data_IF_435109176103
#
_entry.id   IF_435109176103
#
_cell.length_a   1.000
_cell.length_b   1.000
_cell.length_c   1.000
_cell.angle_alpha   90.00
_cell.angle_beta   90.00
_cell.angle_gamma   90.00
#
_symmetry.space_group_name_H-M   'P 1'
#
loop_
_entity.id
_entity.type
_entity.pdbx_description
1 polymer ?
#
# COMPACT_ATOMS: atom_id res chain seq x y z
N UNK A 1 20.89 -22.66 52.04
CA UNK A 1 19.00 -22.30 51.35
C UNK A 1 19.92 -21.22 50.56
N UNK A 2 19.65 -21.25 49.20
CA UNK A 2 20.12 -20.21 48.13
C UNK A 2 19.02 -20.39 47.74
N UNK A 3 18.21 -18.94 47.75
CA UNK A 3 16.94 -18.91 47.44
C UNK A 3 17.06 -18.23 45.27
N UNK A 4 16.39 -19.46 44.83
CA UNK A 4 16.97 -18.99 42.99
C UNK A 4 15.51 -17.96 42.76
N UNK A 5 15.97 -16.94 42.30
CA UNK A 5 15.48 -15.64 42.09
C UNK A 5 14.78 -16.40 40.85
N UNK A 6 13.40 -16.42 40.65
CA UNK A 6 12.98 -16.63 39.32
C UNK A 6 12.87 -15.53 38.44
N UNK A 7 13.27 -14.64 37.69
CA UNK A 7 13.11 -14.37 36.65
C UNK A 7 11.83 -14.58 36.00
N UNK A 8 10.91 -13.97 35.89
CA UNK A 8 10.24 -14.22 35.11
C UNK A 8 10.24 -13.01 34.05
N UNK A 9 10.41 -13.45 32.79
CA UNK A 9 10.89 -13.12 31.92
C UNK A 9 9.29 -12.93 31.11
N UNK A 10 8.29 -12.26 31.32
CA UNK A 10 7.17 -11.73 30.90
C UNK A 10 7.36 -11.74 29.93
N UNK A 11 7.60 -12.44 28.84
CA UNK A 11 7.64 -12.86 27.38
C UNK A 11 6.38 -11.68 27.00
N UNK A 12 6.95 -10.57 26.33
CA UNK A 12 6.16 -10.08 25.67
C UNK A 12 5.52 -10.66 24.23
N UNK A 13 4.01 -10.78 24.24
CA UNK A 13 3.03 -11.74 23.32
C UNK A 13 3.42 -10.56 21.79
N UNK A 14 3.71 -10.92 20.68
CA UNK A 14 4.21 -10.62 19.41
C UNK A 14 2.79 -10.30 19.31
N UNK A 15 2.31 -8.86 17.97
CA UNK A 15 1.04 -8.90 17.64
C UNK A 15 1.01 -9.97 16.54
N UNK A 16 -0.05 -9.72 15.80
CA UNK A 16 -0.32 -10.29 14.54
C UNK A 16 0.52 -10.32 13.62
N UNK A 17 0.93 -8.87 13.27
CA UNK A 17 1.90 -8.31 12.20
C UNK A 17 3.46 -8.72 12.62
N UNK A 18 3.85 -8.58 13.91
CA UNK A 18 5.29 -9.17 14.27
C UNK A 18 4.85 -10.80 14.21
N UNK A 19 3.99 -11.58 14.50
CA UNK A 19 4.06 -13.22 14.30
C UNK A 19 3.99 -13.08 12.70
N UNK A 20 3.93 -12.37 11.93
CA UNK A 20 3.46 -12.25 10.27
C UNK A 20 4.59 -12.49 9.70
N UNK A 21 5.83 -11.16 10.45
CA UNK A 21 6.67 -10.77 9.72
C UNK A 21 6.53 -9.87 8.72
N UNK A 22 5.48 -8.53 8.58
CA UNK A 22 4.99 -7.37 7.79
C UNK A 22 5.70 -6.50 8.41
N UNK A 23 6.56 -5.71 7.32
CA UNK A 23 6.59 -4.37 7.44
C UNK A 23 5.75 -3.43 7.44
N UNK A 24 5.70 -2.44 7.92
CA UNK A 24 4.33 -0.96 7.46
C UNK A 24 5.53 0.07 7.39
N UNK A 25 4.95 0.55 6.16
CA UNK A 25 5.64 1.32 5.28
C UNK A 25 4.80 2.74 5.19
N UNK A 26 5.08 4.23 5.83
CA UNK A 26 3.79 5.33 5.92
C UNK A 26 4.49 5.84 5.18
N UNK A 27 3.72 6.38 3.88
CA UNK A 27 4.30 7.44 3.02
C UNK A 27 3.88 8.43 2.96
N UNK A 28 4.53 9.85 2.96
CA UNK A 28 4.25 11.18 3.01
C UNK A 28 4.08 11.63 1.39
N UNK A 29 2.91 11.98 0.88
CA UNK A 29 3.24 13.15 -0.08
C UNK A 29 3.05 14.50 -0.68
N UNK A 30 3.58 14.62 0.92
CA UNK A 30 3.92 15.99 0.93
C UNK A 30 4.58 16.18 2.45
N UNK A 31 5.43 17.60 2.46
CA UNK A 31 5.97 17.94 3.65
C UNK A 31 5.04 17.69 5.06
N UNK A 32 4.78 16.65 5.27
CA UNK A 32 3.70 16.47 6.57
C UNK A 32 4.22 15.84 7.98
N UNK A 33 5.93 15.80 8.33
CA UNK A 33 6.27 15.19 8.86
C UNK A 33 6.42 15.24 10.37
N UNK A 34 5.71 16.41 10.96
CA UNK A 34 5.23 16.96 12.14
C UNK A 34 3.98 15.45 12.92
N UNK A 35 3.76 14.93 11.77
CA UNK A 35 2.48 13.35 12.13
C UNK A 35 3.39 12.42 12.45
N UNK A 36 5.15 12.14 12.29
CA UNK A 36 6.03 11.19 12.18
C UNK A 36 5.91 10.68 14.00
N UNK A 37 5.99 11.42 15.05
CA UNK A 37 5.73 11.02 16.26
C UNK A 37 4.67 10.60 16.70
N UNK A 38 3.93 11.15 16.30
CA UNK A 38 2.33 10.09 16.61
C UNK A 38 2.03 9.13 16.38
N UNK A 39 2.45 8.58 15.04
CA UNK A 39 2.10 7.73 13.99
C UNK A 39 3.39 6.65 14.45
N UNK A 40 4.46 7.04 14.68
CA UNK A 40 5.04 5.99 15.59
C UNK A 40 4.62 4.74 16.56
N UNK A 41 2.89 5.41 17.19
CA UNK A 41 2.70 4.06 18.01
C UNK A 41 1.80 3.32 17.21
N UNK A 42 2.25 2.69 15.77
CA UNK A 42 1.99 1.52 14.78
C UNK A 42 3.35 0.79 15.23
N UNK A 43 4.37 1.28 15.80
CA UNK A 43 5.95 0.37 16.12
C UNK A 43 4.87 -0.33 17.22
N UNK A 44 3.44 -0.45 18.06
CA UNK A 44 3.25 -1.38 19.17
C UNK A 44 2.59 -2.76 18.22
N UNK A 45 2.52 -2.88 16.90
CA UNK A 45 2.15 -3.68 16.24
C UNK A 45 2.87 -4.24 15.14
N UNK A 46 3.61 -3.45 14.71
CA UNK A 46 4.45 -3.92 13.60
C UNK A 46 6.04 -4.36 13.79
N UNK A 47 6.85 -4.77 13.46
CA UNK A 47 8.29 -5.08 13.97
C UNK A 47 8.85 -4.15 12.97
N UNK A 48 8.70 -3.51 11.90
CA UNK A 48 9.08 -2.31 12.08
C UNK A 48 8.13 -1.27 11.21
N UNK A 49 8.46 0.14 11.35
CA UNK A 49 7.56 1.34 10.88
C UNK A 49 8.55 2.06 9.95
N UNK A 50 8.52 2.43 8.64
CA UNK A 50 9.38 2.97 7.76
C UNK A 50 8.80 3.90 7.16
N UNK A 51 9.09 5.17 7.54
CA UNK A 51 8.49 6.57 7.05
C UNK A 51 9.39 7.10 5.88
N UNK A 52 8.32 7.67 4.73
CA UNK A 52 8.94 7.75 3.32
C UNK A 52 8.46 8.92 2.98
N UNK A 53 9.35 9.88 2.37
CA UNK A 53 8.88 10.88 1.58
C UNK A 53 9.56 12.15 0.66
N UNK A 54 9.62 13.07 -0.01
CA UNK A 54 9.70 13.47 -0.55
C UNK A 54 11.14 14.67 -0.75
N UNK A 55 11.19 14.67 0.66
CA UNK A 55 12.10 15.98 1.53
C UNK A 55 13.14 15.39 2.32
N UNK A 56 14.14 15.81 2.87
CA UNK A 56 15.10 14.78 3.59
C UNK A 56 14.53 15.58 4.91
N UNK A 57 14.39 14.25 5.67
CA UNK A 57 14.54 14.35 7.23
C UNK A 57 15.03 13.04 7.66
N UNK A 58 15.33 13.61 9.64
CA UNK A 58 16.30 12.34 9.72
C UNK A 58 15.44 10.62 10.29
N UNK A 59 14.26 11.22 10.29
CA UNK A 59 13.35 10.31 10.52
C UNK A 59 12.44 9.23 8.93
N UNK A 60 12.84 10.11 8.03
CA UNK A 60 12.38 9.44 6.76
C UNK A 60 13.07 8.97 5.62
N UNK A 61 12.85 8.22 5.11
CA UNK A 61 13.99 7.05 4.00
C UNK A 61 13.27 8.67 2.69
N UNK A 62 14.09 9.13 2.51
CA UNK A 62 14.14 10.28 1.19
C UNK A 62 13.84 9.46 -0.15
N UNK A 63 12.68 10.12 -0.50
CA UNK A 63 12.07 9.40 -2.16
C UNK A 63 11.50 10.51 -2.87
N UNK A 64 12.93 11.08 -3.35
CA UNK A 64 12.03 12.19 -4.03
C UNK A 64 10.80 11.82 -5.53
N UNK A 65 11.31 10.60 -5.90
CA UNK A 65 10.13 10.36 -6.70
C UNK A 65 8.48 10.34 -6.37
N UNK A 66 8.59 10.22 -5.04
CA UNK A 66 7.63 10.41 -4.71
C UNK A 66 6.82 11.26 -4.12
N UNK A 67 6.99 12.97 -4.92
CA UNK A 67 7.15 14.25 -5.00
C UNK A 67 5.43 14.15 -5.27
N UNK A 68 4.57 14.92 -4.49
CA UNK A 68 3.07 15.15 -4.70
C UNK A 68 2.69 13.89 -4.95
N UNK A 69 2.65 12.66 -4.75
CA UNK A 69 2.36 11.48 -4.73
C UNK A 69 2.32 11.04 -6.07
N UNK A 70 3.57 11.49 -6.67
CA UNK A 70 3.26 11.14 -8.26
C UNK A 70 3.64 9.19 -8.21
N UNK A 71 4.78 9.02 -7.86
CA UNK A 71 5.47 7.56 -7.97
C UNK A 71 5.60 7.12 -7.03
N UNK A 72 4.49 7.26 -5.73
CA UNK A 72 4.63 6.64 -4.48
C UNK A 72 5.14 4.89 -4.73
N UNK A 73 5.18 4.02 -5.91
CA UNK A 73 5.20 2.72 -5.90
C UNK A 73 6.92 2.89 -5.75
N UNK A 74 7.33 3.69 -6.25
CA UNK A 74 9.29 3.89 -6.45
C UNK A 74 9.30 3.80 -4.89
N UNK A 75 9.03 4.52 -4.07
CA UNK A 75 8.92 4.75 -2.63
C UNK A 75 9.22 3.35 -1.91
N UNK A 76 8.25 2.78 -2.43
CA UNK A 76 8.13 1.14 -1.73
C UNK A 76 8.92 0.12 -2.40
N UNK A 77 9.09 0.48 -3.32
CA UNK A 77 10.80 0.04 -4.49
C UNK A 77 12.29 0.19 -3.50
N UNK A 78 11.75 1.20 -3.08
CA UNK A 78 13.11 1.76 -2.84
C UNK A 78 13.47 1.32 -0.82
N UNK A 79 11.94 1.20 -0.69
CA UNK A 79 11.77 0.60 0.71
C UNK A 79 12.62 -1.29 0.84
N UNK A 80 11.43 -2.50 0.14
CA UNK A 80 11.99 -3.32 -0.08
C UNK A 80 13.59 -3.93 -0.37
N UNK A 81 14.15 -2.48 -1.10
CA UNK A 81 15.65 -2.93 -1.26
C UNK A 81 16.70 -3.21 -0.60
N UNK A 82 16.01 -2.25 0.79
CA UNK A 82 17.09 -1.36 2.02
C UNK A 82 16.28 -2.21 3.00
N UNK A 83 15.01 -2.99 3.22
CA UNK A 83 14.74 -3.42 4.29
C UNK A 83 14.07 -5.24 3.78
N UNK A 84 14.58 -6.10 2.94
CA UNK A 84 14.17 -7.39 2.20
C UNK A 84 13.95 -8.12 2.92
N UNK A 85 14.12 -8.17 3.88
CA UNK A 85 13.84 -9.69 4.88
C UNK A 85 12.36 -9.89 5.31
N UNK A 86 11.08 -8.97 5.11
CA UNK A 86 9.57 -8.97 5.26
C UNK A 86 8.72 -10.16 4.95
N UNK A 87 7.94 -10.93 5.09
CA UNK A 87 7.57 -11.68 4.56
C UNK A 87 6.20 -10.88 3.59
N UNK A 88 5.82 -9.55 3.80
CA UNK A 88 4.98 -8.26 3.20
C UNK A 88 5.48 -7.23 3.12
N UNK A 89 5.03 -6.24 2.61
CA UNK A 89 5.00 -4.72 2.96
C UNK A 89 3.48 -4.01 2.85
N UNK A 90 3.28 -3.71 3.69
CA UNK A 90 1.99 -3.05 4.17
C UNK A 90 2.22 -1.45 3.77
N UNK A 91 2.20 -0.89 2.74
CA UNK A 91 1.81 0.29 2.47
C UNK A 91 0.79 1.26 2.68
N UNK A 92 1.16 2.41 3.50
CA UNK A 92 -0.30 3.33 3.30
C UNK A 92 0.06 4.85 3.34
N UNK A 93 -0.75 5.66 3.08
CA UNK A 93 -0.11 7.46 3.18
C UNK A 93 -0.09 7.51 4.20
N UNK A 94 -0.04 9.00 4.53
CA UNK A 94 0.27 9.42 6.00
C UNK A 94 -1.27 9.55 6.63
N UNK A 95 -2.14 10.42 5.81
CA UNK A 95 -3.81 10.76 5.95
C UNK A 95 -4.63 9.74 5.96
N UNK A 96 -4.27 7.80 5.69
CA UNK A 96 -4.89 6.81 5.90
C UNK A 96 -5.15 6.20 7.31
N UNK A 97 -5.82 5.81 7.91
CA UNK A 97 -6.15 5.00 8.66
C UNK A 97 -6.79 3.46 8.41
N UNK A 98 -4.96 2.39 8.22
CA UNK A 98 -5.61 1.16 8.20
C UNK A 98 -6.61 0.38 9.39
N UNK A 99 -8.05 -0.04 9.36
CA UNK A 99 -8.35 -0.73 10.69
C UNK A 99 -7.63 -2.27 10.51
N UNK A 100 -6.56 -2.49 11.47
CA UNK A 100 -5.68 -3.26 11.63
C UNK A 100 -6.29 -4.69 11.88
N UNK A 101 -7.17 -4.89 12.60
CA UNK A 101 -8.01 -5.97 13.24
C UNK A 101 -8.83 -6.63 12.30
N UNK A 102 -9.38 -5.47 10.89
CA UNK A 102 -10.23 -5.98 10.21
C UNK A 102 -9.07 -6.37 8.92
N UNK A 103 -8.17 -6.04 8.77
CA UNK A 103 -7.20 -6.54 7.63
C UNK A 103 -6.51 -8.18 8.43
N UNK A 104 -6.30 -7.82 9.62
CA UNK A 104 -5.37 -9.04 10.21
C UNK A 104 -6.43 -10.61 9.42
N UNK A 105 -7.74 -10.34 9.43
CA UNK A 105 -8.21 -11.79 8.67
C UNK A 105 -8.29 -11.49 7.22
N UNK A 106 -7.29 -11.03 6.62
CA UNK A 106 -7.13 -10.99 5.36
C UNK A 106 -5.78 -11.79 4.47
N UNK A 107 -5.95 -12.34 3.77
CA UNK A 107 -4.90 -13.19 3.05
C UNK A 107 -3.78 -12.80 2.78
N UNK A 108 -2.41 -12.81 3.52
CA UNK A 108 -0.94 -12.07 3.66
C UNK A 108 -0.22 -12.89 2.23
N UNK A 109 -0.98 -13.63 1.47
CA UNK A 109 -0.15 -14.40 0.01
C UNK A 109 -0.77 -13.23 -0.53
N UNK A 110 -1.89 -12.42 -1.01
CA UNK A 110 -2.59 -11.92 -1.74
C UNK A 110 -1.90 -10.44 -1.76
N UNK A 111 -2.25 -9.63 -3.06
CA UNK A 111 -2.34 -8.39 -3.11
C UNK A 111 -3.36 -7.32 -2.44
N UNK A 112 -3.28 -6.57 -1.54
CA UNK A 112 -4.39 -5.96 -1.21
C UNK A 112 -4.34 -4.45 -1.76
N UNK A 113 -5.40 -4.12 -2.20
CA UNK A 113 -5.42 -3.16 -2.46
C UNK A 113 -6.85 -2.22 -3.39
N UNK A 114 -7.53 -0.89 -2.91
CA UNK A 114 -8.43 -0.42 -3.52
C UNK A 114 -9.06 -1.11 -4.32
N UNK A 115 -10.41 -0.75 -4.35
CA UNK A 115 -11.18 -1.41 -5.59
C UNK A 115 -10.53 -0.83 -7.18
N UNK A 116 -10.35 -1.60 -7.80
CA UNK A 116 -9.54 -1.53 -9.44
C UNK A 116 -10.85 -1.29 -10.46
N UNK A 117 -10.98 -0.13 -10.73
CA UNK A 117 -11.86 0.36 -12.32
C UNK A 117 -11.40 0.38 -13.31
N UNK A 118 -12.05 -0.62 -14.38
CA UNK A 118 -11.59 -0.87 -15.39
C UNK A 118 -12.51 0.51 -16.52
N UNK A 119 -11.66 1.18 -17.06
CA UNK A 119 -12.05 2.56 -17.66
C UNK A 119 -11.71 2.15 -19.29
N UNK A 120 -12.50 2.17 -19.81
CA UNK A 120 -12.72 1.87 -21.44
C UNK A 120 -12.02 3.45 -21.80
N UNK A 121 -11.04 3.38 -22.89
CA UNK A 121 -10.09 4.40 -23.24
C UNK A 121 -10.59 5.81 -23.97
N UNK A 122 -11.68 5.49 -24.49
CA UNK A 122 -12.61 6.53 -25.08
C UNK A 122 -13.25 7.41 -23.22
N UNK A 123 -13.58 6.80 -22.46
CA UNK A 123 -14.22 6.97 -20.87
C UNK A 123 -13.70 7.69 -20.16
N UNK A 124 -12.03 7.63 -20.44
CA UNK A 124 -10.83 8.22 -19.78
C UNK A 124 -10.56 9.87 -19.72
N UNK A 125 -11.32 10.74 -19.68
CA UNK A 125 -11.51 11.87 -19.59
C UNK A 125 -11.52 12.99 -18.55
N UNK A 126 -11.21 12.71 -17.49
CA UNK A 126 -11.40 13.42 -16.06
C UNK A 126 -9.84 12.43 -15.06
N UNK A 127 -10.13 13.21 -13.84
CA UNK A 127 -9.00 12.63 -13.20
C UNK A 127 -7.63 12.90 -14.04
N UNK A 128 -6.27 12.44 -13.67
CA UNK A 128 -5.20 11.78 -14.30
C UNK A 128 -4.88 11.67 -15.55
N UNK A 129 -6.09 11.07 -15.73
CA UNK A 129 -6.02 11.26 -17.41
C UNK A 129 -5.57 11.45 -18.51
N UNK A 130 -5.83 13.16 -18.49
CA UNK A 130 -5.46 14.05 -19.57
C UNK A 130 -4.14 14.28 -19.11
N UNK A 131 -3.59 14.21 -18.20
CA UNK A 131 -2.05 14.57 -17.16
C UNK A 131 -1.42 14.00 -18.18
N UNK A 132 0.29 14.55 -18.11
CA UNK A 132 1.30 13.86 -19.27
C UNK A 132 1.47 12.35 -18.64
N UNK A 133 1.01 11.82 -17.54
CA UNK A 133 1.43 10.74 -16.36
C UNK A 133 0.25 9.64 -16.29
N UNK A 134 -1.22 10.31 -16.93
CA UNK A 134 -2.40 9.90 -17.07
C UNK A 134 -2.13 8.40 -18.63
N UNK A 135 -3.12 8.88 -19.35
CA UNK A 135 -3.08 8.27 -20.38
C UNK A 135 -1.97 8.06 -21.49
N UNK A 136 -1.52 9.07 -21.48
CA UNK A 136 -0.36 9.06 -22.66
C UNK A 136 1.02 8.39 -22.23
N UNK A 137 1.13 8.46 -20.41
CA UNK A 137 1.94 7.81 -19.94
C UNK A 137 2.25 6.23 -20.01
N UNK A 138 0.70 5.73 -19.90
CA UNK A 138 -0.15 4.48 -20.27
C UNK A 138 0.17 3.88 -21.55
N UNK A 139 -0.13 4.60 -22.66
CA UNK A 139 0.09 3.78 -23.57
C UNK A 139 1.97 3.87 -24.08
N UNK A 140 2.59 4.90 -23.83
CA UNK A 140 4.38 4.38 -23.85
C UNK A 140 4.36 3.26 -22.67
N UNK A 141 3.95 2.97 -21.65
CA UNK A 141 4.30 2.09 -20.79
C UNK A 141 4.05 0.53 -21.50
N UNK A 142 2.72 0.70 -22.02
CA UNK A 142 2.21 -0.75 -22.64
C UNK A 142 2.78 -0.53 -24.07
N UNK A 143 3.41 0.28 -24.57
CA UNK A 143 4.34 0.13 -25.82
C UNK A 143 5.57 -0.54 -25.73
N UNK A 144 6.27 -0.14 -24.89
CA UNK A 144 7.38 -0.50 -24.30
C UNK A 144 7.45 -2.35 -23.75
N UNK A 145 6.38 -2.46 -22.81
CA UNK A 145 6.39 -3.58 -22.46
C UNK A 145 5.97 -4.64 -23.91
N UNK A 146 5.11 -3.99 -24.95
CA UNK A 146 4.99 -5.07 -25.77
C UNK A 146 5.95 -4.85 -26.48
N UNK A 147 6.82 -3.85 -26.82
CA UNK A 147 7.87 -4.68 -27.51
C UNK A 147 8.89 -5.27 -26.69
N UNK A 148 9.48 -4.99 -25.29
CA UNK A 148 9.95 -5.95 -24.24
C UNK A 148 9.60 -7.44 -24.95
N UNK A 149 8.06 -7.92 -25.07
CA UNK A 149 7.51 -9.09 -24.86
C UNK A 149 8.02 -9.92 -26.12
N UNK A 150 8.27 -9.15 -27.14
CA UNK A 150 8.42 -10.19 -28.40
C UNK A 150 10.09 -10.58 -28.19
N UNK A 151 11.22 -10.08 -27.21
CA UNK A 151 11.94 -10.92 -26.97
C UNK A 151 12.26 -11.33 -25.39
N UNK A 152 11.35 -11.39 -24.91
CA UNK A 152 11.41 -11.46 -23.43
C UNK A 152 10.25 -12.28 -22.73
N UNK A 153 10.45 -13.72 -22.37
CA UNK A 153 8.63 -14.67 -22.24
C UNK A 153 8.19 -13.85 -20.50
N UNK A 154 9.21 -13.15 -19.52
CA UNK A 154 8.97 -12.88 -18.58
C UNK A 154 8.17 -11.55 -18.70
N UNK A 155 8.05 -10.93 -19.89
CA UNK A 155 7.14 -9.56 -20.27
C UNK A 155 5.96 -9.82 -21.09
N UNK A 156 6.44 -10.99 -22.14
CA UNK A 156 4.94 -11.85 -22.49
C UNK A 156 3.93 -12.23 -21.46
N UNK A 157 4.46 -13.07 -20.58
CA UNK A 157 3.65 -13.71 -19.34
C UNK A 157 2.48 -12.44 -18.58
N UNK A 158 3.83 -10.98 -18.69
CA UNK A 158 2.86 -9.78 -17.99
C UNK A 158 1.91 -9.32 -19.05
N UNK A 159 2.04 -9.25 -20.17
CA UNK A 159 0.90 -9.09 -20.83
C UNK A 159 -0.13 -9.82 -20.99
N UNK A 160 0.05 -11.13 -21.11
CA UNK A 160 -1.10 -11.68 -21.17
C UNK A 160 -1.62 -11.73 -19.95
N UNK A 161 -1.23 -11.73 -18.31
CA UNK A 161 -1.88 -11.63 -17.88
C UNK A 161 -2.85 -9.93 -17.64
N UNK A 162 -2.30 -9.12 -18.23
CA UNK A 162 -3.10 -8.16 -18.37
C UNK A 162 -3.75 -8.21 -19.19
N UNK A 163 -4.09 -8.32 -20.22
CA UNK A 163 -4.91 -9.36 -21.20
C UNK A 163 -6.01 -9.96 -20.86
N UNK A 164 -5.80 -11.22 -19.85
CA UNK A 164 -6.89 -11.65 -19.06
C UNK A 164 -7.43 -10.89 -18.23
N UNK A 165 -6.95 -10.10 -17.68
CA UNK A 165 -7.79 -9.29 -16.49
C UNK A 165 -8.44 -7.90 -16.81
N UNK A 166 -7.75 -7.28 -17.81
CA UNK A 166 -8.23 -6.24 -17.67
C UNK A 166 -8.82 -6.19 -19.74
N UNK A 167 -8.26 -6.86 -20.29
CA UNK A 167 -8.16 -6.80 -21.39
C UNK A 167 -7.57 -5.63 -22.32
N UNK A 168 -8.45 -4.59 -22.90
CA UNK A 168 -7.95 -3.16 -23.47
C UNK A 168 -8.37 -2.13 -22.54
N UNK A 169 -8.91 -2.35 -21.12
CA UNK A 169 -9.19 -1.30 -20.27
C UNK A 169 -7.91 -0.53 -19.63
N UNK A 170 -8.20 0.43 -19.46
CA UNK A 170 -7.17 1.52 -18.93
C UNK A 170 -7.90 0.94 -17.08
N UNK A 171 -6.49 1.03 -16.14
CA UNK A 171 -7.05 0.53 -14.90
C UNK A 171 -6.36 1.81 -13.47
N UNK A 172 -7.46 1.92 -13.08
CA UNK A 172 -7.09 2.76 -11.67
C UNK A 172 -7.20 2.45 -10.59
N UNK A 173 -6.94 2.77 -9.46
CA UNK A 173 -7.10 2.92 -7.93
C UNK A 173 -6.50 3.67 -6.96
N UNK A 174 -7.39 4.07 -6.05
CA UNK A 174 -7.00 5.08 -5.26
C UNK A 174 -5.65 4.63 -4.45
N UNK A 175 -5.47 3.60 -4.48
CA UNK A 175 -3.61 3.12 -3.84
C UNK A 175 -3.57 3.99 -2.89
N UNK A 176 -4.25 4.65 -2.09
CA UNK A 176 -3.66 5.11 -0.81
C UNK A 176 -3.13 4.11 0.26
N UNK A 177 -3.71 3.02 0.22
CA UNK A 177 -2.97 1.92 1.07
C UNK A 177 -3.05 0.53 -0.14
N UNK A 178 -2.04 -0.46 0.10
CA UNK A 178 -1.34 -1.26 -0.89
C UNK A 178 -0.52 -2.59 -0.09
N UNK A 179 -0.66 -3.39 0.14
CA UNK A 179 -0.03 -4.73 0.36
C UNK A 179 0.68 -5.55 -0.38
N UNK A 180 1.46 -5.69 -0.62
CA UNK A 180 2.73 -6.55 -1.44
C UNK A 180 3.29 -7.70 -0.78
N UNK A 181 2.55 -8.57 -0.99
CA UNK A 181 3.26 -10.42 -0.26
C UNK A 181 5.06 -10.37 -0.97
N UNK A 182 5.71 -10.90 -0.43
CA UNK A 182 7.10 -11.20 -0.93
C UNK A 182 7.47 -11.88 -2.14
N UNK A 183 6.49 -13.28 -2.60
CA UNK A 183 6.06 -13.53 -3.70
C UNK A 183 6.45 -12.55 -4.86
N UNK A 184 5.71 -11.53 -4.97
CA UNK A 184 5.62 -10.92 -5.97
C UNK A 184 6.85 -9.59 -6.01
N UNK A 185 7.85 -9.28 -4.94
CA UNK A 185 8.75 -8.71 -5.13
C UNK A 185 9.63 -8.49 -6.28
N UNK A 186 9.65 -9.75 -7.12
CA UNK A 186 10.34 -9.63 -8.13
C UNK A 186 9.87 -9.02 -9.89
N UNK A 187 8.79 -9.33 -9.76
CA UNK A 187 7.62 -9.04 -10.25
C UNK A 187 7.35 -7.45 -10.39
N UNK A 188 7.64 -6.81 -8.91
CA UNK A 188 7.58 -5.77 -8.51
C UNK A 188 8.26 -4.92 -8.83
N UNK A 189 9.72 -5.39 -9.06
CA UNK A 189 10.64 -4.55 -9.28
C UNK A 189 10.83 -4.31 -10.69
N UNK A 190 10.64 -5.33 -11.56
CA UNK A 190 10.65 -5.10 -12.94
C UNK A 190 9.24 -4.33 -13.55
N UNK A 191 8.58 -4.47 -13.26
CA UNK A 191 7.12 -3.31 -13.52
C UNK A 191 7.18 -1.87 -13.16
N UNK A 192 7.57 -1.61 -11.81
CA UNK A 192 7.88 -0.40 -10.94
C UNK A 192 8.92 0.36 -11.78
N UNK A 193 9.94 -0.03 -12.05
CA UNK A 193 10.73 0.64 -12.81
C UNK A 193 10.36 1.12 -14.33
N UNK A 194 9.71 0.21 -15.12
CA UNK A 194 9.43 0.26 -15.88
C UNK A 194 8.31 1.29 -16.03
N UNK A 195 7.39 1.44 -15.32
CA UNK A 195 6.27 2.38 -14.84
C UNK A 195 7.14 3.62 -14.47
N UNK A 196 8.00 3.92 -13.90
CA UNK A 196 8.93 4.55 -13.55
C UNK A 196 9.36 5.94 -14.82
N UNK A 197 10.48 5.12 -15.62
CA UNK A 197 10.72 4.99 -16.75
C UNK A 197 9.96 5.73 -17.89
N UNK A 198 8.44 5.21 -17.85
CA UNK A 198 7.48 6.27 -18.46
C UNK A 198 6.71 7.13 -17.90
N UNK A 199 6.58 7.45 -16.63
CA UNK A 199 6.35 8.69 -16.08
C UNK A 199 5.16 8.09 -15.97
N UNK A 200 4.29 6.85 -15.64
CA UNK A 200 3.00 6.72 -15.04
C UNK A 200 2.74 7.06 -13.62
N UNK A 201 1.58 7.59 -13.53
CA UNK A 201 1.03 8.37 -11.95
C UNK A 201 0.52 6.74 -11.40
N UNK A 202 0.71 6.93 -9.79
CA UNK A 202 0.72 5.85 -8.96
C UNK A 202 -0.85 5.35 -8.80
N UNK A 203 -1.64 5.70 -9.18
CA UNK A 203 -3.21 5.33 -8.71
C UNK A 203 -3.10 4.19 -10.62
N UNK A 204 -2.68 4.30 -11.44
CA UNK A 204 -2.93 3.87 -12.71
C UNK A 204 -1.68 3.01 -12.20
N UNK A 205 -0.35 3.34 -11.52
CA UNK A 205 0.65 2.50 -11.97
C UNK A 205 0.51 0.83 -10.81
N UNK A 206 -0.13 0.80 -9.22
CA UNK A 206 -0.22 0.43 -8.61
C UNK A 206 -1.43 -0.75 -9.11
N UNK A 207 -2.41 -0.02 -9.64
CA UNK A 207 -4.30 -1.44 -10.34
C UNK A 207 -2.98 -1.54 -11.69
N UNK A 208 -2.64 -1.18 -12.33
CA UNK A 208 -1.34 -2.12 -13.64
C UNK A 208 -0.98 -3.19 -12.93
N UNK A 209 -0.08 -2.96 -12.05
CA UNK A 209 0.87 -3.81 -11.85
C UNK A 209 0.40 -4.66 -10.83
N UNK A 210 -0.31 -4.88 -10.33
CA UNK A 210 -1.19 -5.41 -9.77
C UNK A 210 -2.06 -6.64 -10.68
N UNK A 211 -2.79 -6.01 -11.73
CA UNK A 211 -2.79 -7.58 -12.73
C UNK A 211 -2.09 -7.85 -13.71
N UNK A 212 -0.98 -7.25 -13.85
CA UNK A 212 0.25 -7.49 -14.60
C UNK A 212 0.94 -8.74 -13.74
N UNK A 213 1.35 -8.77 -12.57
CA UNK A 213 1.52 -9.49 -11.53
C UNK A 213 0.85 -11.29 -11.06
N UNK A 214 -0.39 -10.83 -11.54
CA UNK A 214 -1.34 -12.35 -10.99
C UNK A 214 -2.00 -12.79 -12.86
N UNK A 215 -1.47 -14.65 -12.43
CA UNK A 215 -1.52 -15.15 -13.73
C UNK A 215 -3.21 -15.64 -13.62
N UNK A 216 -3.83 -15.78 -12.66
CA UNK A 216 -5.56 -16.20 -12.74
C UNK A 216 -6.33 -14.62 -12.09
N UNK A 217 -7.63 -15.19 -12.15
CA UNK A 217 -8.87 -13.99 -11.96
C UNK A 217 -8.37 -13.30 -10.59
N UNK A 218 -8.56 -12.30 -10.75
CA UNK A 218 -8.56 -11.08 -9.68
C UNK A 218 -8.53 -11.60 -8.19
N UNK A 219 -9.79 -12.20 -7.98
CA UNK A 219 -10.70 -12.60 -7.03
C UNK A 219 -9.81 -14.04 -6.68
N UNK A 220 -8.65 -14.52 -6.88
CA UNK A 220 -8.20 -15.33 -6.25
C UNK A 220 -6.91 -14.43 -5.77
N UNK A 221 -6.10 -13.70 -6.40
CA UNK A 221 -4.62 -13.21 -6.24
C UNK A 221 -4.71 -11.57 -5.43
N UNK A 222 -5.93 -11.15 -5.68
CA UNK A 222 -5.76 -9.55 -4.98
C UNK A 222 -7.42 -9.70 -4.67
N UNK A 223 -7.12 -9.11 -2.97
CA UNK A 223 -8.25 -8.55 -2.30
C UNK A 223 -8.45 -7.01 -2.15
N UNK A 224 -9.33 -7.10 -2.76
CA UNK A 224 -10.08 -5.12 -2.96
C UNK A 224 -10.56 -4.97 -1.73
N UNK A 225 -9.86 -3.83 -1.06
CA UNK A 225 -10.31 -3.04 0.81
C UNK A 225 -11.45 -2.44 0.40
N UNK A 226 -12.22 -2.13 1.04
CA UNK A 226 -13.45 -1.31 0.92
C UNK A 226 -13.00 -0.24 2.41
N UNK A 227 -13.63 1.20 1.91
CA UNK A 227 -12.91 1.99 2.72
C UNK A 227 -13.21 3.44 2.23
N UNK A 228 -13.35 4.67 3.37
CA UNK A 228 -14.05 5.74 3.29
C UNK A 228 -13.23 6.79 3.77
N UNK A 229 -13.93 8.21 2.93
CA UNK A 229 -13.16 9.44 3.09
C UNK A 229 -13.83 9.77 5.09
N UNK A 230 -13.08 10.10 5.33
CA UNK A 230 -13.51 10.53 7.00
C UNK A 230 -14.60 11.18 7.02
N UNK A 231 -15.42 11.43 7.39
CA UNK A 231 -16.63 12.79 7.00
C UNK A 231 -16.78 13.86 8.70
N UNK A 232 -16.19 13.30 9.65
CA UNK A 232 -15.93 13.89 11.13
C UNK A 232 -17.30 13.73 11.97
N UNK A 233 -18.44 13.22 10.97
CA UNK A 233 -19.86 12.53 11.66
C UNK A 233 -19.11 11.69 12.52
N UNK A 234 -18.49 10.75 12.08
CA UNK A 234 -18.42 9.01 11.60
C UNK A 234 -18.42 8.12 13.67
N UNK A 235 -17.68 9.03 14.45
CA UNK A 235 -17.76 8.50 16.12
C UNK A 235 -18.49 7.79 16.46
N UNK A 236 -19.71 8.31 16.78
CA UNK A 236 -20.90 6.98 17.16
C UNK A 236 -21.51 6.25 16.35
N UNK A 237 -21.48 6.04 15.23
CA UNK A 237 -21.72 5.24 13.86
C UNK A 237 -20.27 3.97 13.89
N UNK A 238 -19.04 4.39 13.67
CA UNK A 238 -17.84 3.35 13.62
C UNK A 238 -17.64 2.73 14.07
N UNK A 239 -18.01 2.94 15.44
CA UNK A 239 -17.92 1.48 16.48
C UNK A 239 -18.81 0.42 16.82
N UNK A 240 -19.81 0.85 15.96
CA UNK A 240 -21.10 -0.62 15.97
C UNK A 240 -21.22 -1.09 14.54
N UNK A 241 -21.14 -0.49 13.77
CA UNK A 241 -22.12 -1.00 12.27
C UNK A 241 -20.68 -0.85 11.00
N UNK A 242 -19.45 -0.70 11.46
CA UNK A 242 -18.26 -0.92 10.13
C UNK A 242 -17.50 -1.96 10.52
N UNK A 243 -17.63 -2.85 10.75
CA UNK A 243 -17.10 -4.53 10.55
C UNK A 243 -16.86 -4.56 8.89
N UNK A 244 -16.72 -3.98 8.89
CA UNK A 244 -16.68 -3.98 7.03
C UNK A 244 -16.07 -3.17 6.30
N UNK A 245 -15.27 -2.04 7.00
CA UNK A 245 -14.22 -1.34 6.44
C UNK A 245 -12.77 -1.72 6.97
N UNK A 246 -12.03 -1.59 5.76
CA UNK A 246 -10.84 -1.64 6.11
C UNK A 246 -10.10 -0.70 6.26
N UNK A 247 -10.01 0.46 5.91
CA UNK A 247 -9.44 1.86 6.01
C UNK A 247 -10.22 3.02 6.11
N UNK A 248 -10.17 3.98 6.34
CA UNK A 248 -10.78 5.51 6.60
C UNK A 248 -9.11 6.35 6.24
N UNK A 249 -9.79 7.40 4.80
CA UNK A 249 -8.93 8.04 4.28
C UNK A 249 -8.85 9.77 4.88
N UNK A 250 -8.19 10.56 5.11
CA UNK A 250 -8.45 12.18 4.66
C UNK A 250 -8.50 12.22 6.53
N UNK A 251 -7.24 11.72 7.50
CA UNK A 251 -7.20 11.57 8.43
C UNK A 251 -6.53 12.75 9.18
N UNK A 252 -6.83 13.56 9.60
CA UNK A 252 -6.14 15.02 10.27
C UNK A 252 -5.13 14.18 11.72
N UNK A 253 -4.61 14.00 11.81
CA UNK A 253 -3.86 13.69 13.21
C UNK A 253 -3.32 14.81 13.97
N UNK A 254 -3.89 15.97 13.54
CA UNK A 254 -3.73 16.94 14.36
C UNK A 254 -5.15 17.08 15.30
N UNK A 255 -6.24 16.71 14.60
CA UNK A 255 -7.24 16.27 15.62
C UNK A 255 -7.27 15.28 16.96
N UNK A 256 -7.30 16.08 17.85
CA UNK A 256 -7.38 15.03 19.28
C UNK A 256 -8.30 13.69 18.56
N UNK A 257 -9.65 14.16 18.00
CA UNK A 257 -10.71 13.44 17.98
C UNK A 257 -10.05 12.07 17.44
N UNK A 258 -9.26 12.26 16.14
CA UNK A 258 -8.91 11.42 15.31
C UNK A 258 -7.72 10.46 15.77
N UNK A 259 -6.64 11.18 16.92
CA UNK A 259 -5.65 10.91 17.45
C UNK A 259 -5.83 9.34 18.43
N UNK A 260 -7.32 10.02 19.44
CA UNK A 260 -7.95 8.90 20.01
C UNK A 260 -8.58 7.77 19.23
N UNK A 261 -9.07 7.98 17.89
CA UNK A 261 -9.87 7.07 17.10
C UNK A 261 -8.63 6.07 16.99
N UNK A 262 -7.36 6.18 16.33
CA UNK A 262 -6.32 6.02 15.72
C UNK A 262 -5.40 4.54 16.55
N UNK A 263 -5.80 5.58 18.25
CA UNK A 263 -4.77 5.03 19.05
C UNK A 263 -5.96 3.86 19.70
N UNK A 264 -7.19 4.09 19.46
CA UNK A 264 -8.01 3.01 19.95
C UNK A 264 -8.24 1.66 18.59
N UNK A 265 -7.68 2.12 17.37
CA UNK A 265 -7.75 0.95 16.47
C UNK A 265 -6.69 0.20 16.70
N UNK A 266 -5.69 0.97 17.32
CA UNK A 266 -4.33 0.02 17.82
C UNK A 266 -4.53 -0.64 18.56
N UNK A 267 -5.31 -0.36 20.21
CA UNK A 267 -5.28 -1.00 21.23
C UNK A 267 -6.21 -2.38 20.87
N UNK A 268 -7.31 -2.53 19.86
CA UNK A 268 -8.02 -3.26 18.96
C UNK A 268 -7.20 -4.68 18.93
N UNK A 269 -6.20 -4.23 17.96
CA UNK A 269 -5.39 -4.80 17.44
C UNK A 269 -3.89 -5.85 18.19
N UNK A 270 -4.17 -5.05 19.58
CA UNK A 270 -3.11 -5.66 20.68
C UNK A 270 -3.51 -6.60 21.47
N UNK A 271 -5.18 -6.94 21.49
CA UNK A 271 -5.93 -7.46 22.04
C UNK A 271 -6.23 -8.91 21.61
N UNK A 272 -6.49 -8.59 20.14
CA UNK A 272 -6.86 -10.39 19.63
C UNK A 272 -5.63 -10.61 19.37
#
# INVERSE_FOLDING_TARGET
MTTTMNVNLTRKLLSYWEKNNVALVIHFNRNQYQRIDFLTIYRKLFPIVIFTGPDPHSKVLHCPEGRSGLYAYACLSRVIKLYPNYTGYLMSHFDVLPIFHNLEKKDLNRIWIPPITLTEPSKATNWHWPSPHGKRAFDRFFSTLRNSSQNNSLYSKYLDNYMRNAGKNLTLSFSDIFYLPKRFVSDWFVLTDLMLQNHLFLEIGFAATSLLMTSTTISKEIIQLNGENWSGQDLIISLHDKNKLEYYHRIDHQSKLHQYFVESTVRRSLIN
#
